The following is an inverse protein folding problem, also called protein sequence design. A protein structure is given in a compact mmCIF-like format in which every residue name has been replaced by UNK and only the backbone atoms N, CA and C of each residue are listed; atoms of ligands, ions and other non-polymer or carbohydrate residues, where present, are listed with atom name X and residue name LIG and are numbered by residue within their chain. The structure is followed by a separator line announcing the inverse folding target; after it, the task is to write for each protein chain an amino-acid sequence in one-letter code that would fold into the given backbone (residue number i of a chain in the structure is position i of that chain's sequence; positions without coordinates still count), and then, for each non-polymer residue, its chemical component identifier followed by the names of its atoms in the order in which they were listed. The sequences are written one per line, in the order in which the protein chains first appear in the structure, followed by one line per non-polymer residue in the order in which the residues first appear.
data_IF_253052878243
#
_entry.id   IF_253052878243
#
_cell.length_a   1.000
_cell.length_b   1.000
_cell.length_c   1.000
_cell.angle_alpha   90.00
_cell.angle_beta   90.00
_cell.angle_gamma   90.00
#
_symmetry.space_group_name_H-M   'P 1'
#
loop_
_entity.id
_entity.type
_entity.pdbx_description
1 polymer ?
#
# COMPACT_ATOMS: atom_id res chain seq x y z
N UNK A 1 -19.68 -20.13 33.62
CA UNK A 1 -19.27 -19.43 32.29
C UNK A 1 -18.60 -18.78 31.91
N UNK A 2 -17.52 -18.24 32.44
CA UNK A 2 -16.87 -17.23 32.47
C UNK A 2 -16.71 -16.39 31.30
N UNK A 3 -17.29 -15.59 30.97
CA UNK A 3 -17.44 -14.85 29.67
C UNK A 3 -15.85 -13.89 29.66
N UNK A 4 -15.03 -14.63 28.86
CA UNK A 4 -13.74 -13.87 28.95
C UNK A 4 -13.90 -12.52 28.43
N UNK A 5 -14.11 -11.05 28.84
CA UNK A 5 -13.95 -9.52 28.73
C UNK A 5 -12.69 -9.57 27.88
N UNK A 6 -12.71 -9.94 26.01
CA UNK A 6 -11.19 -9.77 25.33
C UNK A 6 -12.25 -8.08 25.58
N UNK A 7 -10.33 -7.13 25.98
CA UNK A 7 -10.95 -5.78 25.45
C UNK A 7 -10.69 -5.38 24.37
N UNK A 8 -11.94 -4.70 23.69
CA UNK A 8 -12.07 -4.60 22.47
C UNK A 8 -11.42 -3.67 21.59
N UNK A 9 -9.95 -3.09 22.55
CA UNK A 9 -9.06 -2.54 21.86
C UNK A 9 -8.24 -3.02 21.66
N UNK A 10 -8.33 -4.51 21.60
CA UNK A 10 -7.90 -5.85 21.22
C UNK A 10 -7.95 -5.72 19.35
N UNK A 11 -9.23 -5.54 19.53
CA UNK A 11 -9.92 -5.58 17.92
C UNK A 11 -9.33 -4.29 16.58
N UNK A 12 -8.91 -3.61 17.27
CA UNK A 12 -8.12 -2.63 16.29
C UNK A 12 -6.89 -2.99 15.98
N UNK A 13 -6.31 -3.50 16.76
CA UNK A 13 -4.71 -4.41 16.07
C UNK A 13 -5.39 -5.31 15.47
N UNK A 14 -6.13 -6.44 15.42
CA UNK A 14 -6.19 -7.40 14.57
C UNK A 14 -6.89 -6.81 13.21
N UNK A 15 -7.82 -5.88 13.31
CA UNK A 15 -7.86 -5.52 11.97
C UNK A 15 -6.91 -4.60 11.25
N UNK A 16 -5.72 -3.45 12.07
CA UNK A 16 -4.67 -3.30 11.33
C UNK A 16 -4.10 -4.44 10.59
N UNK A 17 -3.66 -5.26 11.35
CA UNK A 17 -2.78 -6.69 11.05
C UNK A 17 -3.57 -7.20 9.62
N UNK A 18 -4.78 -7.39 9.59
CA UNK A 18 -5.55 -7.56 8.02
C UNK A 18 -5.29 -6.86 7.31
N UNK A 19 -5.75 -5.23 7.78
CA UNK A 19 -5.20 -4.25 7.40
C UNK A 19 -3.97 -4.23 6.03
N UNK A 20 -2.97 -4.52 6.60
CA UNK A 20 -1.55 -4.63 6.17
C UNK A 20 -1.06 -5.83 5.50
N UNK A 21 -1.71 -6.64 6.11
CA UNK A 21 -2.18 -8.27 5.24
C UNK A 21 -2.72 -8.15 3.28
N UNK A 22 -3.72 -7.38 3.91
CA UNK A 22 -4.84 -7.16 2.21
C UNK A 22 -3.78 -6.34 1.61
N UNK A 23 -2.75 -5.54 2.26
CA UNK A 23 -2.13 -4.51 1.11
C UNK A 23 -1.07 -5.04 0.46
N UNK A 24 -0.19 -6.33 1.27
CA UNK A 24 0.64 -6.78 0.81
C UNK A 24 0.18 -7.96 -0.36
N UNK A 25 -0.77 -8.34 -0.42
CA UNK A 25 -1.27 -9.72 -0.90
C UNK A 25 -1.64 -8.55 -2.57
N UNK A 26 -2.05 -7.23 -2.35
CA UNK A 26 -2.82 -6.36 -3.46
C UNK A 26 -1.21 -6.36 -3.87
N UNK A 27 -0.27 -5.65 -3.46
CA UNK A 27 1.11 -5.57 -3.66
C UNK A 27 1.87 -6.81 -4.45
N UNK A 28 1.75 -7.53 -4.05
CA UNK A 28 2.17 -9.26 -4.51
C UNK A 28 1.39 -9.66 -5.98
N UNK A 29 0.43 -9.10 -5.86
CA UNK A 29 -0.78 -9.73 -7.34
C UNK A 29 -0.15 -8.39 -8.15
N UNK A 30 -0.24 -7.19 -7.82
CA UNK A 30 0.56 -5.99 -8.97
C UNK A 30 1.57 -6.63 -9.24
N UNK A 31 2.80 -7.24 -8.72
CA UNK A 31 3.83 -7.08 -8.68
C UNK A 31 3.74 -8.72 -9.65
N UNK A 32 3.21 -9.76 -9.63
CA UNK A 32 2.99 -10.74 -10.81
C UNK A 32 2.68 -10.50 -12.09
N UNK A 33 1.18 -9.86 -11.39
CA UNK A 33 0.54 -8.96 -12.74
C UNK A 33 1.36 -8.08 -14.22
N UNK A 34 2.60 -7.40 -13.18
CA UNK A 34 3.08 -6.63 -14.38
C UNK A 34 4.47 -7.36 -14.60
N UNK A 35 5.11 -7.96 -13.98
CA UNK A 35 5.85 -8.81 -14.44
C UNK A 35 5.39 -9.94 -15.45
N UNK A 36 4.30 -10.39 -15.51
CA UNK A 36 3.79 -11.69 -16.18
C UNK A 36 3.01 -11.33 -17.22
N UNK A 37 2.55 -9.75 -17.68
CA UNK A 37 1.21 -9.20 -18.19
C UNK A 37 2.05 -9.07 -20.02
N UNK A 38 1.35 -9.69 -21.16
CA UNK A 38 -0.03 -9.73 -20.90
C UNK A 38 -0.34 -11.34 -20.64
N UNK A 39 0.54 -12.28 -20.07
CA UNK A 39 0.06 -13.37 -20.29
C UNK A 39 -0.01 -14.17 -18.62
N UNK A 40 -0.41 -13.08 -17.93
CA UNK A 40 -0.61 -13.28 -16.68
C UNK A 40 -1.68 -14.10 -15.91
N UNK A 41 -1.75 -14.93 -14.89
CA UNK A 41 -3.11 -15.97 -14.21
C UNK A 41 -3.59 -14.74 -13.35
N UNK A 42 -2.86 -13.63 -12.88
CA UNK A 42 -4.03 -12.62 -12.43
C UNK A 42 -4.79 -11.90 -13.30
N UNK A 43 -5.77 -11.74 -13.19
CA UNK A 43 -6.58 -10.77 -13.73
C UNK A 43 -7.00 -9.40 -12.92
N UNK A 44 -7.21 -8.37 -13.53
CA UNK A 44 -7.50 -7.23 -12.70
C UNK A 44 -8.95 -7.66 -11.76
N UNK A 45 -9.98 -8.57 -12.03
CA UNK A 45 -11.03 -8.69 -10.88
C UNK A 45 -10.40 -9.34 -9.75
N UNK A 46 -9.20 -10.06 -9.57
CA UNK A 46 -8.89 -10.53 -8.86
C UNK A 46 -8.24 -9.57 -7.99
N UNK A 47 -7.51 -8.23 -8.34
CA UNK A 47 -6.85 -6.75 -7.45
C UNK A 47 -7.85 -5.94 -6.89
N UNK A 48 -9.03 -6.16 -8.15
CA UNK A 48 -10.46 -5.38 -7.59
C UNK A 48 -11.26 -6.13 -5.93
N UNK A 49 -10.82 -7.40 -6.18
CA UNK A 49 -11.57 -8.14 -5.34
C UNK A 49 -10.76 -8.02 -4.11
N UNK A 50 -9.35 -7.90 -3.72
CA UNK A 50 -8.61 -7.37 -2.98
C UNK A 50 -8.64 -6.05 -2.05
N UNK A 51 -8.85 -5.42 -3.24
CA UNK A 51 -9.67 -4.03 -2.56
C UNK A 51 -10.56 -3.84 -1.94
N UNK A 52 -11.76 -4.33 -2.79
CA UNK A 52 -12.97 -4.13 -1.67
C UNK A 52 -12.97 -5.04 -0.88
N UNK A 53 -12.34 -6.36 -0.40
CA UNK A 53 -11.97 -6.85 0.95
C UNK A 53 -11.00 -5.55 1.73
N UNK A 54 -10.04 -5.13 1.55
CA UNK A 54 -9.39 -3.60 2.01
C UNK A 54 -10.56 -2.69 2.64
N UNK A 55 -11.51 -2.32 1.81
CA UNK A 55 -12.23 -1.44 1.70
C UNK A 55 -13.36 -2.00 2.84
N UNK A 56 -13.88 -3.06 3.12
CA UNK A 56 -14.17 -3.68 4.31
C UNK A 56 -13.77 -4.03 5.39
N UNK A 57 -12.72 -3.89 5.56
CA UNK A 57 -11.85 -3.98 6.59
C UNK A 57 -11.61 -2.31 7.04
N UNK A 58 -11.80 -1.03 6.32
CA UNK A 58 -11.03 -0.19 6.57
C UNK A 58 -12.73 0.50 7.19
N UNK A 59 -14.01 -0.31 6.45
CA UNK A 59 -15.43 0.29 6.92
C UNK A 59 -15.22 -0.23 8.54
N UNK A 60 -15.26 -1.56 8.69
CA UNK A 60 -15.12 -2.19 9.78
C UNK A 60 -14.14 -1.11 10.78
N UNK A 61 -13.20 -0.95 10.81
CA UNK A 61 -12.15 -0.36 11.42
C UNK A 61 -13.03 1.00 11.65
N UNK A 62 -13.45 2.15 10.92
CA UNK A 62 -14.26 3.38 11.07
C UNK A 62 -15.77 3.20 12.20
N UNK A 63 -16.34 2.01 12.27
CA UNK A 63 -17.24 1.67 12.90
C UNK A 63 -16.87 1.29 13.88
N UNK A 64 -16.16 0.44 14.37
CA UNK A 64 -15.84 0.35 15.76
C UNK A 64 -15.19 1.32 16.35
N UNK A 65 -14.38 2.04 15.47
CA UNK A 65 -14.09 3.90 16.06
C UNK A 65 -15.19 4.48 16.64
N UNK A 66 -16.49 4.63 16.08
CA UNK A 66 -17.24 5.36 15.71
C UNK A 66 -18.53 4.83 17.09
N UNK A 67 -18.05 3.15 17.46
CA UNK A 67 -18.56 2.42 18.48
C UNK A 67 -17.87 2.36 20.20
N UNK A 68 -17.01 2.43 19.54
CA UNK A 68 -16.05 2.38 21.21
C UNK A 68 -15.72 3.60 21.83
N UNK A 69 -15.67 3.98 23.14
CA UNK A 69 -15.67 5.16 23.79
C UNK A 69 -13.92 4.54 24.32
N UNK A 70 -13.31 3.76 24.43
CA UNK A 70 -12.01 3.48 24.83
C UNK A 70 -11.40 3.06 23.42
N UNK A 71 -10.49 3.89 23.12
CA UNK A 71 -9.41 3.02 21.84
C UNK A 71 -8.18 3.46 22.32
N UNK A 72 -6.95 1.73 21.78
CA UNK A 72 -5.72 1.88 22.11
C UNK A 72 -4.84 3.16 21.95
N UNK A 73 -5.06 3.71 20.96
CA UNK A 73 -4.20 5.37 21.13
C UNK A 73 -5.28 6.24 20.12
N UNK A 74 -5.13 7.43 19.50
CA UNK A 74 -5.73 8.84 19.90
C UNK A 74 -6.43 8.65 18.53
N UNK A 75 -7.32 8.73 18.30
CA UNK A 75 -8.87 8.19 17.40
C UNK A 75 -8.10 9.07 16.16
N UNK A 76 -7.90 9.92 16.06
CA UNK A 76 -7.25 10.82 14.91
C UNK A 76 -6.37 9.82 14.20
N UNK A 77 -5.70 9.31 14.65
CA UNK A 77 -4.19 8.39 14.13
C UNK A 77 -5.03 7.18 13.80
N UNK A 78 -5.92 6.86 14.16
CA UNK A 78 -6.54 5.34 14.13
C UNK A 78 -6.92 5.82 12.62
N UNK A 79 -7.47 6.91 12.35
CA UNK A 79 -8.66 6.86 11.41
C UNK A 79 -7.55 7.19 9.86
N UNK A 80 -6.70 8.19 10.18
CA UNK A 80 -5.64 8.49 9.20
C UNK A 80 -5.11 7.28 8.95
N UNK A 81 -4.56 6.20 9.76
CA UNK A 81 -3.63 5.28 9.65
C UNK A 81 -4.67 4.32 8.52
N UNK A 82 -5.98 4.20 8.81
CA UNK A 82 -7.08 3.10 8.37
C UNK A 82 -6.71 3.75 6.80
N UNK A 83 -7.00 5.02 6.71
CA UNK A 83 -7.27 5.53 5.38
C UNK A 83 -5.83 5.19 4.73
N UNK A 84 -4.69 5.88 5.46
CA UNK A 84 -3.50 5.78 4.40
C UNK A 84 -3.27 4.34 3.77
N UNK A 85 -3.47 3.05 4.68
CA UNK A 85 -3.54 1.58 4.32
C UNK A 85 -4.70 1.68 2.87
N UNK A 86 -5.90 2.18 3.01
CA UNK A 86 -6.92 2.11 1.95
C UNK A 86 -6.20 2.51 0.90
N UNK A 87 -5.84 3.82 0.88
CA UNK A 87 -4.79 4.47 0.06
C UNK A 87 -3.95 3.71 -1.02
N UNK A 88 -3.04 2.86 -0.11
CA UNK A 88 -2.14 2.29 -0.46
C UNK A 88 -2.97 0.93 -1.66
N UNK A 89 -4.03 0.54 -1.12
CA UNK A 89 -4.80 -0.69 -1.86
C UNK A 89 -5.21 -0.09 -3.47
N UNK A 90 -5.82 1.32 -2.90
CA UNK A 90 -6.78 1.69 -4.36
C UNK A 90 -5.51 2.27 -5.15
N UNK A 91 -4.44 2.62 -4.97
CA UNK A 91 -3.34 3.09 -5.71
C UNK A 91 -2.89 2.14 -6.70
N UNK A 92 -2.79 0.91 -6.26
CA UNK A 92 -2.11 -0.95 -6.40
C UNK A 92 -3.26 -0.87 -7.46
N UNK A 93 -4.36 -1.11 -6.88
CA UNK A 93 -5.61 -1.39 -8.30
C UNK A 93 -5.91 -0.19 -9.43
N UNK A 94 -5.79 0.69 -9.30
CA UNK A 94 -5.83 1.89 -10.44
C UNK A 94 -4.30 1.44 -11.48
N UNK A 95 -2.90 1.60 -10.55
CA UNK A 95 -1.69 1.08 -11.43
C UNK A 95 -2.24 -0.15 -12.35
N UNK A 96 -2.28 -0.88 -11.55
CA UNK A 96 -2.90 -2.50 -12.16
C UNK A 96 -3.80 -2.46 -13.81
N UNK A 97 -5.06 -1.59 -13.05
CA UNK A 97 -6.10 -1.82 -14.56
C UNK A 97 -5.65 -0.63 -15.41
N UNK A 98 -4.58 0.48 -15.33
CA UNK A 98 -4.34 1.26 -16.54
C UNK A 98 -3.46 0.28 -17.54
N UNK A 99 -3.07 -0.99 -17.32
CA UNK A 99 -2.40 -1.90 -17.82
C UNK A 99 -3.42 -2.43 -18.57
N UNK A 100 -4.51 -2.45 -18.69
CA UNK A 100 -5.61 -2.92 -19.46
C UNK A 100 -6.36 -1.60 -20.51
N UNK A 101 -6.25 -0.94 -19.52
CA UNK A 101 -7.29 0.46 -19.86
C UNK A 101 -6.13 1.23 -21.27
N UNK A 102 -5.32 1.72 -21.14
CA UNK A 102 -4.24 1.95 -21.74
C UNK A 102 -3.85 0.95 -22.80
N UNK A 103 -4.14 -0.46 -23.11
CA UNK A 103 -3.72 -1.53 -23.75
C UNK A 103 -2.67 -1.72 -24.04
N UNK A 104 -1.59 -2.08 -23.05
CA UNK A 104 -0.25 -1.75 -22.65
C UNK A 104 0.36 -3.73 -23.56
N UNK A 105 0.65 -3.23 -24.15
CA UNK A 105 1.37 -4.75 -24.49
C UNK A 105 2.23 -5.32 -23.70
N UNK A 106 3.65 -4.56 -23.62
CA UNK A 106 4.48 -5.60 -22.45
C UNK A 106 4.92 -4.29 -21.36
N UNK A 107 4.81 -4.32 -20.29
CA UNK A 107 5.43 -3.64 -18.51
C UNK A 107 6.86 -3.00 -19.38
N UNK A 108 7.07 -1.87 -18.83
CA UNK A 108 8.58 -1.60 -18.77
C UNK A 108 9.11 -1.80 -17.46
N UNK A 109 10.85 -2.25 -17.89
CA UNK A 109 11.73 -2.64 -16.77
C UNK A 109 11.11 -2.42 -15.62
N UNK A 110 11.55 -0.64 -15.91
CA UNK A 110 10.85 0.25 -14.58
C UNK A 110 9.67 0.00 -13.33
N UNK A 111 8.46 -0.09 -14.48
CA UNK A 111 7.63 -0.20 -13.64
C UNK A 111 7.62 -1.88 -12.79
N UNK A 112 7.68 -2.76 -13.45
CA UNK A 112 8.21 -3.96 -12.44
C UNK A 112 9.03 -3.89 -11.14
N UNK A 113 10.59 -3.11 -11.85
CA UNK A 113 11.21 -2.92 -10.50
C UNK A 113 10.26 -1.78 -9.51
N UNK A 114 9.62 -1.24 -9.57
CA UNK A 114 8.85 -0.36 -8.56
C UNK A 114 7.66 -0.70 -8.12
N UNK A 115 6.84 -2.25 -8.72
CA UNK A 115 6.22 -3.36 -7.89
C UNK A 115 7.00 -4.03 -6.99
N UNK A 116 8.06 -4.35 -7.45
CA UNK A 116 9.28 -4.98 -6.70
C UNK A 116 9.75 -4.11 -5.17
N UNK A 117 9.84 -3.21 -5.66
CA UNK A 117 9.84 -2.14 -4.46
C UNK A 117 8.98 -1.57 -3.28
N UNK A 118 7.81 -1.84 -4.24
CA UNK A 118 6.23 -1.60 -3.29
C UNK A 118 6.09 -2.83 -2.38
N UNK A 119 6.26 -4.12 -2.97
CA UNK A 119 6.20 -5.16 -2.13
C UNK A 119 7.09 -5.56 -0.98
N UNK A 120 8.10 -4.68 -0.99
CA UNK A 120 9.17 -4.35 -0.23
C UNK A 120 9.01 -3.56 0.92
N UNK A 121 8.26 -2.25 0.46
CA UNK A 121 7.35 -1.25 1.73
C UNK A 121 6.34 -1.83 2.48
N UNK A 122 5.10 -2.52 1.41
CA UNK A 122 4.30 -2.71 2.06
C UNK A 122 4.77 -4.15 2.85
N UNK A 123 5.82 -5.26 2.67
CA UNK A 123 5.89 -6.34 3.87
C UNK A 123 6.45 -4.98 5.34
N UNK A 124 7.58 -3.84 4.90
CA UNK A 124 7.72 -3.15 6.09
C UNK A 124 5.87 -2.80 6.81
N UNK A 125 5.74 -2.34 5.83
CA UNK A 125 3.99 -2.12 6.76
C UNK A 125 3.24 -2.77 7.45
N UNK A 126 2.99 -3.64 6.81
CA UNK A 126 2.45 -5.30 7.25
C UNK A 126 2.75 -5.90 8.58
N UNK A 127 4.37 -5.99 8.77
CA UNK A 127 5.35 -6.01 9.90
C UNK A 127 5.16 -4.74 10.73
N UNK A 128 5.38 -3.67 10.72
CA UNK A 128 5.30 -2.59 11.40
C UNK A 128 3.21 -2.57 12.12
N UNK A 129 2.27 -2.82 11.46
CA UNK A 129 1.24 -2.93 11.97
C UNK A 129 1.17 -4.23 12.86
N UNK A 130 1.14 -5.67 12.49
CA UNK A 130 1.57 -6.92 13.10
C UNK A 130 1.93 -6.29 14.94
N UNK A 131 3.50 -5.76 14.43
CA UNK A 131 4.49 -5.09 15.85
C UNK A 131 3.58 -3.89 16.86
N UNK A 132 2.60 -3.34 15.96
CA UNK A 132 1.85 -1.90 16.48
C UNK A 132 1.47 -2.20 18.39
N UNK A 133 0.86 -3.43 18.25
CA UNK A 133 0.41 -3.47 20.00
C UNK A 133 1.67 -4.04 21.13
N UNK A 134 2.93 -4.31 20.76
CA UNK A 134 3.24 -4.52 21.05
C UNK A 134 5.34 -3.84 21.03
N UNK A 135 4.83 -3.13 20.03
CA UNK A 135 6.13 -1.96 19.99
C UNK A 135 7.07 -2.50 19.50
N UNK A 136 7.55 -3.80 19.53
CA UNK A 136 9.18 -4.65 18.99
C UNK A 136 9.37 -4.51 17.44
N UNK A 137 10.12 -3.89 17.46
CA UNK A 137 11.18 -3.55 16.18
C UNK A 137 10.79 -3.08 15.11
N UNK A 138 8.97 -2.59 15.37
CA UNK A 138 8.55 -1.32 14.33
C UNK A 138 9.69 -0.30 13.71
N UNK A 139 10.33 0.46 14.94
CA UNK A 139 11.51 1.68 14.66
C UNK A 139 12.03 1.18 13.28
N UNK A 140 13.08 0.01 13.07
CA UNK A 140 13.88 -0.11 12.23
C UNK A 140 13.39 -0.61 10.74
N UNK A 141 11.88 -1.36 11.21
CA UNK A 141 10.71 -1.73 10.05
C UNK A 141 10.34 -0.27 9.59
N UNK A 142 9.87 0.25 10.21
CA UNK A 142 9.61 2.24 9.08
C UNK A 142 11.22 3.07 8.68
N UNK A 143 12.49 2.69 9.63
CA UNK A 143 13.83 2.70 8.31
C UNK A 143 13.40 2.17 6.83
N UNK A 144 13.52 1.31 7.04
CA UNK A 144 13.62 0.02 6.23
C UNK A 144 12.72 0.37 5.20
N UNK A 145 10.87 0.61 5.26
CA UNK A 145 10.33 1.44 4.49
C UNK A 145 10.80 2.73 3.97
N UNK A 146 11.08 3.63 4.73
CA UNK A 146 11.70 5.26 4.13
C UNK A 146 13.24 4.79 3.17
N UNK A 147 13.68 3.64 3.15
CA UNK A 147 14.99 3.61 2.42
C UNK A 147 14.02 3.25 0.88
N UNK A 148 13.59 2.45 1.00
CA UNK A 148 12.62 2.00 -0.09
C UNK A 148 12.06 2.88 -1.01
N UNK A 149 10.79 3.65 -0.26
CA UNK A 149 10.34 4.99 -1.07
C UNK A 149 11.68 5.66 -1.58
N UNK A 150 12.67 5.72 -1.05
CA UNK A 150 13.82 6.86 -1.57
C UNK A 150 14.72 5.75 -2.42
N UNK A 151 14.06 4.78 -2.89
CA UNK A 151 14.83 4.02 -4.20
C UNK A 151 13.56 3.98 -5.31
N UNK A 152 12.14 3.95 -4.96
CA UNK A 152 10.81 4.13 -5.75
C UNK A 152 11.36 5.09 -6.50
N UNK A 153 11.37 6.52 -5.44
CA UNK A 153 11.55 7.96 -5.84
C UNK A 153 12.23 8.13 -7.29
N UNK A 154 13.58 7.67 -7.23
CA UNK A 154 14.89 7.47 -7.87
C UNK A 154 14.35 6.59 -9.20
N UNK A 155 13.40 5.76 -8.96
CA UNK A 155 12.99 4.82 -10.15
C UNK A 155 12.20 5.22 -11.06
N UNK A 156 11.28 5.90 -10.35
CA UNK A 156 10.44 6.51 -11.17
C UNK A 156 10.82 7.83 -11.58
N UNK A 157 11.55 8.29 -10.99
CA UNK A 157 12.36 9.76 -11.62
C UNK A 157 13.18 9.71 -13.10
N UNK A 158 13.89 8.57 -12.72
CA UNK A 158 14.62 8.27 -13.86
C UNK A 158 13.77 7.53 -14.87
N UNK A 159 12.81 6.82 -14.72
CA UNK A 159 11.60 6.08 -15.53
C UNK A 159 11.15 7.58 -16.50
N UNK A 160 10.56 8.77 -16.11
CA UNK A 160 9.85 9.49 -16.02
C UNK A 160 11.03 10.35 -17.08
N UNK A 161 12.36 10.97 -16.75
CA UNK A 161 12.94 11.91 -17.42
C UNK A 161 13.46 10.80 -18.75
N UNK A 162 13.84 9.53 -19.22
CA UNK A 162 13.99 8.49 -20.16
C UNK A 162 12.55 8.54 -21.07
N UNK A 163 11.19 9.06 -20.71
CA UNK A 163 10.61 8.75 -21.24
C UNK A 163 10.41 10.37 -22.21
N UNK A 164 10.90 11.54 -21.68
CA UNK A 164 11.36 13.07 -21.88
C UNK A 164 12.37 12.76 -22.89
N UNK A 165 13.37 12.08 -23.25
CA UNK A 165 15.13 12.28 -23.61
C UNK A 165 15.12 11.94 -25.24
N UNK A 166 13.72 10.91 -25.56
CA UNK A 166 13.35 10.16 -26.87
C UNK A 166 12.29 11.20 -27.30
N UNK A 167 12.39 11.70 -28.34
CA UNK A 167 11.94 12.93 -29.57
C UNK A 167 11.18 12.15 -30.68
N UNK A 168 11.82 10.71 -30.55
CA UNK A 168 10.75 9.44 -31.10
C UNK A 168 9.73 8.99 -30.65
N UNK A 169 9.89 9.12 -29.09
CA UNK A 169 8.48 8.21 -28.43
C UNK A 169 6.88 8.80 -29.13
N UNK A 170 6.20 8.29 -29.19
CA UNK A 170 4.98 8.40 -29.55
C UNK A 170 3.81 9.18 -27.89
N UNK A 171 3.48 10.59 -28.25
CA UNK A 171 3.54 11.57 -27.30
C UNK A 171 2.40 10.33 -26.31
N UNK A 172 1.79 9.84 -26.63
CA UNK A 172 0.40 8.77 -26.09
C UNK A 172 0.97 7.79 -25.11
N UNK A 173 2.53 7.34 -25.57
CA UNK A 173 3.37 6.32 -24.76
C UNK A 173 3.69 6.74 -23.71
N UNK A 174 4.01 8.21 -23.75
CA UNK A 174 4.56 8.96 -22.90
C UNK A 174 3.80 9.06 -21.50
N UNK A 175 2.39 9.69 -22.02
CA UNK A 175 1.14 9.91 -21.22
C UNK A 175 1.12 8.66 -20.47
N UNK A 176 0.51 7.23 -21.08
CA UNK A 176 -0.02 5.81 -20.64
C UNK A 176 1.67 5.27 -19.69
N UNK A 177 2.24 5.63 -20.13
CA UNK A 177 3.74 5.58 -18.86
C UNK A 177 3.77 6.59 -18.11
N UNK A 178 3.52 7.58 -17.44
CA UNK A 178 3.77 8.46 -17.27
C UNK A 178 2.82 8.26 -16.25
N UNK A 179 1.38 8.15 -16.07
CA UNK A 179 -0.38 7.71 -15.14
C UNK A 179 0.40 6.74 -14.67
N UNK A 180 0.71 5.60 -15.35
CA UNK A 180 1.29 4.17 -14.60
C UNK A 180 2.13 4.67 -13.51
N UNK A 181 3.31 4.95 -13.52
CA UNK A 181 4.59 5.56 -12.87
C UNK A 181 3.75 6.41 -11.64
N UNK A 182 3.20 7.43 -11.86
CA UNK A 182 2.61 8.17 -11.10
C UNK A 182 2.01 7.22 -9.81
N UNK A 183 0.66 6.73 -10.55
CA UNK A 183 -0.30 5.63 -9.50
C UNK A 183 0.75 4.35 -8.67
N UNK A 184 1.88 3.93 -9.92
CA UNK A 184 2.69 3.15 -8.72
C UNK A 184 3.29 4.08 -7.70
N UNK A 185 3.56 5.26 -7.89
CA UNK A 185 4.74 5.99 -6.83
C UNK A 185 3.23 6.48 -5.64
N UNK A 186 2.14 6.44 -6.28
CA UNK A 186 1.62 7.29 -4.92
C UNK A 186 1.30 6.04 -4.16
N UNK A 187 1.16 5.12 -4.76
CA UNK A 187 1.21 3.45 -3.44
C UNK A 187 2.18 3.70 -3.02
N UNK A 188 2.91 3.96 -3.04
CA UNK A 188 4.53 3.99 -2.23
C UNK A 188 4.79 5.13 -1.26
N UNK A 189 3.93 6.47 -1.81
CA UNK A 189 3.74 7.43 -0.54
C UNK A 189 2.88 6.96 0.44
N UNK A 190 1.29 6.52 -0.13
CA UNK A 190 0.96 5.95 0.72
C UNK A 190 0.96 5.02 1.39
N UNK A 191 2.21 4.32 1.73
CA UNK A 191 3.11 2.97 2.76
C UNK A 191 3.45 4.13 2.90
N UNK A 192 4.17 4.81 2.44
CA UNK A 192 5.40 5.80 3.57
C UNK A 192 3.86 7.00 4.65
N UNK A 193 3.76 7.49 4.18
CA UNK A 193 2.19 8.34 5.15
C UNK A 193 1.59 6.94 5.92
N UNK A 194 1.40 5.80 5.72
CA UNK A 194 0.76 4.88 6.71
C UNK A 194 2.03 4.74 7.64
N UNK A 195 3.08 4.63 7.41
CA UNK A 195 4.19 4.65 8.34
C UNK A 195 4.70 5.86 8.92
N UNK A 196 4.29 7.02 8.76
CA UNK A 196 4.40 7.92 9.56
C UNK A 196 3.74 8.14 10.25
N UNK A 197 1.97 7.55 10.07
CA UNK A 197 1.27 7.92 11.31
C UNK A 197 1.52 6.92 12.66
N UNK A 198 1.87 5.50 12.04
CA UNK A 198 2.70 4.36 12.85
C UNK A 198 3.97 5.08 13.88
N UNK A 199 4.70 5.97 13.34
CA UNK A 199 6.02 6.57 13.94
C UNK A 199 4.77 7.23 14.52
N UNK A 200 4.09 8.25 14.69
CA UNK A 200 3.70 9.06 15.62
C UNK A 200 2.70 8.93 16.74
N UNK A 201 2.48 7.62 16.59
CA UNK A 201 1.84 6.48 17.44
C UNK A 201 2.80 5.90 18.69
N UNK A 202 3.63 5.84 18.26
CA UNK A 202 5.05 5.02 19.12
C UNK A 202 5.57 6.49 19.68
N UNK A 203 5.77 7.64 19.40
CA UNK A 203 5.92 8.40 19.80
C UNK A 203 5.22 9.50 21.03
N UNK A 204 3.99 9.27 20.82
CA UNK A 204 2.70 10.06 21.28
C UNK A 204 2.61 8.62 22.90
N UNK A 205 3.15 7.28 22.79
CA UNK A 205 2.41 6.35 23.87
C UNK A 205 3.79 5.95 24.17
N UNK A 206 4.80 6.90 23.75
CA UNK A 206 6.49 5.96 24.61
C UNK A 206 6.20 6.46 26.04
#
# INVERSE_FOLDING_TARGET
MKLAFVPRTTEFYDLFSRAGQNALEAARLAETRFREYPNTSVTQADVKAIESEGDQITRDLIQLLNTQYVTPFDREDIFQLATAIDDVVDHIEEATDLLELYRIEQPAKQAIEQCRILVGAVTCLSRALDGLKGRRGVQDTLVELKALEDEGDRVVRDAIAALFQDARIDPLIVIRWKDIYEALEAALDAAESAANVVRNVLVKNA
#
